data_IF_570140598254
#
_entry.id   IF_570140598254
#
_cell.length_a   1.000
_cell.length_b   1.000
_cell.length_c   1.000
_cell.angle_alpha   90.00
_cell.angle_beta   90.00
_cell.angle_gamma   90.00
#
_symmetry.space_group_name_H-M   'P 1'
#
loop_
_entity.id
_entity.type
_entity.pdbx_description
1 polymer ?
#
# COMPACT_ATOMS: atom_id res chain seq x y z
N UNK A 1 -9.32 -22.23 12.12
CA UNK A 1 -10.31 -22.03 12.41
C UNK A 1 -11.02 -22.52 13.68
N UNK A 2 -10.94 -23.80 14.16
CA UNK A 2 -11.45 -23.59 15.30
C UNK A 2 -11.01 -23.08 16.41
N UNK A 3 -9.92 -22.97 16.85
CA UNK A 3 -9.59 -21.59 17.68
C UNK A 3 -10.52 -20.37 17.81
N UNK A 4 -10.46 -19.88 16.17
CA UNK A 4 -11.13 -18.60 16.58
C UNK A 4 -12.74 -18.71 16.90
N UNK A 5 -13.33 -20.33 16.66
CA UNK A 5 -14.76 -20.24 16.85
C UNK A 5 -15.27 -20.49 18.39
N UNK A 6 -13.95 -21.72 18.59
CA UNK A 6 -14.01 -21.61 20.43
C UNK A 6 -13.87 -20.38 21.39
N UNK A 7 -12.92 -19.15 21.01
CA UNK A 7 -13.53 -18.17 21.57
C UNK A 7 -14.37 -17.59 20.68
N UNK A 8 -15.62 -18.17 20.51
CA UNK A 8 -16.88 -17.22 20.00
C UNK A 8 -16.36 -16.41 19.13
N UNK A 9 -14.98 -15.74 18.64
CA UNK A 9 -14.80 -14.49 17.84
C UNK A 9 -15.59 -14.53 15.99
N UNK A 10 -16.26 -13.50 15.52
CA UNK A 10 -16.95 -13.24 14.61
C UNK A 10 -15.68 -12.69 13.64
N UNK A 11 -14.75 -12.09 13.59
CA UNK A 11 -13.74 -11.39 13.21
C UNK A 11 -12.25 -11.04 13.60
N UNK A 12 -11.99 -11.19 12.46
CA UNK A 12 -10.07 -11.17 12.23
C UNK A 12 -9.46 -10.22 11.30
N UNK A 13 -8.45 -10.03 12.44
CA UNK A 13 -7.87 -9.39 11.82
C UNK A 13 -5.94 -9.72 10.90
N UNK A 14 -5.69 -9.28 10.01
CA UNK A 14 -4.00 -9.90 9.80
C UNK A 14 -3.00 -8.84 10.45
N UNK A 15 -2.40 -9.10 11.13
CA UNK A 15 -1.10 -8.18 11.39
C UNK A 15 0.60 -9.12 11.32
N UNK A 16 1.78 -8.30 10.67
CA UNK A 16 2.47 -8.85 11.21
C UNK A 16 2.74 -9.19 9.54
N UNK A 17 4.14 -9.66 9.21
CA UNK A 17 4.69 -9.63 7.71
C UNK A 17 4.44 -11.67 7.80
N UNK A 18 3.90 -11.65 6.43
CA UNK A 18 3.47 -13.24 6.15
C UNK A 18 4.79 -13.43 4.90
N UNK A 19 5.29 -14.76 5.21
CA UNK A 19 6.04 -15.36 4.23
C UNK A 19 5.43 -16.39 3.12
N UNK A 20 5.63 -16.06 2.06
CA UNK A 20 5.07 -17.69 1.62
C UNK A 20 5.79 -19.16 1.92
N UNK A 21 4.79 -19.99 2.96
CA UNK A 21 5.57 -21.21 3.00
C UNK A 21 5.82 -22.04 1.77
N UNK A 22 6.60 -22.56 1.45
CA UNK A 22 6.62 -24.24 0.55
C UNK A 22 5.17 -25.05 0.79
N UNK A 23 4.73 -25.37 -0.47
CA UNK A 23 2.94 -25.93 0.10
C UNK A 23 3.56 -27.14 0.81
N UNK A 24 4.64 -28.02 0.62
CA UNK A 24 5.00 -29.40 1.09
C UNK A 24 5.63 -29.51 2.56
N UNK A 25 5.99 -28.41 3.31
CA UNK A 25 6.35 -28.24 4.15
C UNK A 25 5.14 -27.97 5.44
N UNK A 26 3.51 -27.98 4.81
CA UNK A 26 2.93 -27.75 5.18
C UNK A 26 2.09 -28.40 6.68
N UNK A 27 1.90 -28.64 7.64
CA UNK A 27 1.43 -29.39 8.35
C UNK A 27 -0.47 -29.02 8.34
N UNK A 28 -1.12 -29.67 7.97
CA UNK A 28 -2.37 -29.55 7.55
C UNK A 28 -3.45 -30.06 8.67
N UNK A 29 -4.62 -29.43 9.06
CA UNK A 29 -5.56 -30.04 9.53
C UNK A 29 -6.56 -30.47 8.39
N UNK A 30 -7.44 -31.22 8.86
CA UNK A 30 -8.75 -31.65 7.93
C UNK A 30 -9.21 -30.13 7.32
N UNK A 31 -9.30 -29.26 7.72
CA UNK A 31 -9.98 -28.21 6.84
C UNK A 31 -8.66 -27.95 5.97
N UNK A 32 -7.41 -27.34 6.72
CA UNK A 32 -6.54 -27.36 6.07
C UNK A 32 -6.04 -27.92 4.15
N UNK A 33 -6.57 -29.76 5.07
CA UNK A 33 -6.70 -30.50 3.04
C UNK A 33 -7.76 -29.93 2.51
N UNK A 34 -8.77 -29.82 3.06
CA UNK A 34 -10.33 -29.16 2.31
C UNK A 34 -10.25 -28.01 0.97
N UNK A 35 -9.27 -27.07 1.73
CA UNK A 35 -8.92 -25.70 0.86
C UNK A 35 -7.44 -25.81 0.31
N UNK A 36 -7.31 -26.26 0.86
CA UNK A 36 -5.45 -26.51 -0.18
C UNK A 36 -5.38 -26.74 -1.77
N UNK A 37 -6.64 -27.40 -1.88
CA UNK A 37 -6.55 -27.13 -3.94
C UNK A 37 -6.84 -25.15 -4.20
N UNK A 38 -7.20 -25.02 -3.88
CA UNK A 38 -8.31 -23.45 -3.90
C UNK A 38 -7.01 -22.43 -3.08
N UNK A 39 -6.34 -22.35 -2.77
CA UNK A 39 -4.71 -22.24 -2.58
C UNK A 39 -3.82 -22.27 -3.42
N UNK A 40 -3.66 -23.91 -3.84
CA UNK A 40 -2.51 -24.09 -4.80
C UNK A 40 -3.34 -23.20 -6.19
N UNK A 41 -4.03 -23.48 -7.01
CA UNK A 41 -4.73 -22.78 -7.50
C UNK A 41 -4.59 -21.23 -7.50
N UNK A 42 -5.04 -20.91 -6.35
CA UNK A 42 -4.64 -18.89 -6.30
C UNK A 42 -3.41 -18.74 -6.52
N UNK A 43 -2.55 -19.98 -5.92
CA UNK A 43 -0.54 -19.29 -5.72
C UNK A 43 -0.46 -19.15 -7.08
N UNK A 44 -0.81 -19.73 -8.34
CA UNK A 44 -0.56 -19.74 -9.71
C UNK A 44 -0.34 -17.71 -10.19
N UNK A 45 -1.20 -17.35 -9.66
CA UNK A 45 -1.55 -15.43 -9.55
C UNK A 45 -0.94 -15.06 -9.15
N UNK A 46 -0.13 -15.36 -7.83
CA UNK A 46 0.81 -14.45 -7.16
C UNK A 46 0.07 -14.75 -5.62
N UNK A 47 0.85 -14.15 -4.89
CA UNK A 47 0.90 -14.17 -3.02
C UNK A 47 -0.66 -13.09 -3.05
N UNK A 48 -0.83 -11.65 -3.62
CA UNK A 48 -2.35 -11.31 -3.24
C UNK A 48 -3.39 -12.53 -3.45
N UNK A 49 -3.46 -13.38 -4.93
CA UNK A 49 -4.39 -14.00 -4.82
C UNK A 49 -4.41 -14.94 -3.48
N UNK A 50 -3.40 -15.47 -3.36
CA UNK A 50 -3.46 -16.62 -1.56
C UNK A 50 -4.40 -15.80 -1.21
N UNK A 51 -3.57 -14.93 -0.41
CA UNK A 51 -4.41 -14.12 0.25
C UNK A 51 -5.86 -13.84 0.29
N UNK A 52 -6.15 -13.37 -1.19
CA UNK A 52 -7.74 -13.37 -1.04
C UNK A 52 -8.59 -14.56 -1.12
N UNK A 53 -8.06 -15.99 -1.45
CA UNK A 53 -8.22 -17.06 -1.16
C UNK A 53 -8.80 -17.49 0.57
N UNK A 54 -7.77 -17.15 1.37
CA UNK A 54 -7.77 -17.40 2.36
C UNK A 54 -8.63 -16.03 3.10
N UNK A 55 -9.15 -15.22 2.60
CA UNK A 55 -10.09 -14.75 3.03
C UNK A 55 -11.44 -15.01 2.78
N UNK A 56 -11.66 -15.64 1.40
CA UNK A 56 -12.83 -15.97 0.58
C UNK A 56 -13.26 -17.72 1.84
N UNK A 57 -11.87 -18.08 2.46
CA UNK A 57 -12.19 -18.90 2.92
C UNK A 57 -13.15 -19.06 4.59
N UNK A 58 -12.20 -17.99 5.21
CA UNK A 58 -12.63 -16.89 6.48
C UNK A 58 -14.07 -16.81 6.23
N UNK A 59 -14.65 -15.84 5.30
CA UNK A 59 -15.64 -15.79 4.96
C UNK A 59 -16.53 -17.00 5.05
N UNK A 60 -16.16 -18.23 4.37
CA UNK A 60 -17.20 -19.21 4.14
C UNK A 60 -17.80 -20.02 5.52
N UNK A 61 -16.37 -19.52 6.62
CA UNK A 61 -16.56 -20.18 7.85
C UNK A 61 -17.08 -19.67 8.72
N UNK A 62 -18.06 -18.55 8.25
CA UNK A 62 -18.53 -17.22 8.68
C UNK A 62 -17.51 -16.27 9.61
N UNK A 63 -16.49 -16.24 9.57
CA UNK A 63 -15.60 -15.37 9.88
C UNK A 63 -15.22 -14.14 8.87
N UNK A 64 -15.22 -13.05 9.83
CA UNK A 64 -15.30 -11.69 9.00
C UNK A 64 -13.99 -11.60 9.16
N UNK A 65 -13.18 -10.85 7.99
CA UNK A 65 -11.83 -10.40 7.77
C UNK A 65 -12.37 -9.01 8.35
N UNK A 66 -11.86 -8.10 9.08
CA UNK A 66 -11.45 -6.62 9.01
C UNK A 66 -10.60 -5.58 8.27
N UNK A 67 -10.54 -4.84 8.01
CA UNK A 67 -9.51 -4.12 8.19
C UNK A 67 -8.11 -3.96 9.14
N UNK A 68 -6.77 -4.10 8.80
CA UNK A 68 -5.74 -3.79 9.23
C UNK A 68 -5.64 -2.88 10.00
N UNK A 69 -5.97 -1.31 9.48
CA UNK A 69 -6.07 -0.36 10.59
C UNK A 69 -7.91 0.25 11.02
N UNK A 70 -8.64 -1.14 11.64
CA UNK A 70 -9.93 -0.95 11.90
C UNK A 70 -10.09 -0.14 13.55
N UNK A 71 -8.59 -0.64 14.33
CA UNK A 71 -8.52 0.34 15.25
C UNK A 71 -7.93 1.10 14.91
N UNK A 72 -7.47 1.55 14.56
CA UNK A 72 -6.43 2.69 14.32
C UNK A 72 -6.60 3.44 12.81
N UNK A 73 -7.86 4.24 13.03
CA UNK A 73 -8.83 4.75 11.47
C UNK A 73 -7.65 5.88 11.30
N UNK A 74 -7.41 6.80 12.13
CA UNK A 74 -6.85 8.11 12.52
C UNK A 74 -5.13 7.65 11.42
N UNK A 75 -4.44 6.45 11.30
CA UNK A 75 -3.53 6.38 10.32
C UNK A 75 -3.75 6.57 8.76
N UNK A 76 -5.06 6.56 8.46
CA UNK A 76 -5.43 6.55 7.19
C UNK A 76 -6.17 7.79 6.84
N UNK A 77 -4.87 9.09 6.12
CA UNK A 77 -5.94 9.98 5.49
C UNK A 77 -7.31 10.54 5.25
N UNK A 78 -7.81 11.36 5.07
CA UNK A 78 -9.26 12.18 4.17
C UNK A 78 -8.69 12.81 3.20
N UNK A 79 -9.39 12.80 2.08
CA UNK A 79 -8.89 13.73 1.08
C UNK A 79 -8.68 15.16 1.91
N UNK A 80 -7.64 15.74 0.83
CA UNK A 80 -7.20 17.04 1.47
C UNK A 80 -5.56 17.54 1.52
N UNK A 81 -5.16 19.06 1.89
CA UNK A 81 -3.88 18.92 1.90
C UNK A 81 -3.46 19.28 3.36
N UNK A 82 -2.31 18.75 3.39
CA UNK A 82 -1.94 18.54 4.86
C UNK A 82 -1.01 19.41 5.36
N UNK A 83 -0.27 20.04 4.27
CA UNK A 83 0.95 20.69 4.88
C UNK A 83 0.40 22.63 4.14
N UNK A 84 1.39 23.74 4.93
CA UNK A 84 1.08 25.01 4.26
C UNK A 84 1.69 24.98 3.02
N UNK A 85 2.75 24.63 2.37
CA UNK A 85 2.46 24.29 0.48
C UNK A 85 1.43 24.14 0.10
N UNK A 86 0.88 24.36 -0.78
CA UNK A 86 -0.55 24.12 -2.12
C UNK A 86 0.00 23.20 -2.95
N UNK A 87 -0.41 22.60 -3.58
CA UNK A 87 0.18 21.84 -5.29
C UNK A 87 -0.42 23.20 -6.30
N UNK A 88 0.50 23.39 -7.09
CA UNK A 88 0.44 23.79 -8.18
C UNK A 88 -0.83 23.78 -9.40
N UNK A 89 -1.40 24.29 -10.24
CA UNK A 89 -2.07 23.60 -11.41
C UNK A 89 -1.47 22.69 -12.43
N UNK A 90 -0.18 22.72 -12.50
CA UNK A 90 0.83 21.83 -12.87
C UNK A 90 1.14 20.93 -12.28
N UNK A 91 1.40 20.61 -11.13
CA UNK A 91 1.37 19.89 -10.15
C UNK A 91 0.02 19.11 -10.20
N UNK A 92 -1.25 19.41 -10.23
CA UNK A 92 -2.02 19.06 -10.72
C UNK A 92 -2.42 17.93 -12.06
N UNK A 93 -1.76 18.56 -13.39
CA UNK A 93 -1.78 18.23 -13.87
C UNK A 93 -0.70 16.47 -14.11
N UNK A 94 0.56 17.09 -13.48
CA UNK A 94 1.26 15.49 -13.26
C UNK A 94 0.12 14.47 -12.57
N UNK A 95 -0.13 15.28 -11.65
CA UNK A 95 -0.53 14.16 -10.20
C UNK A 95 -2.32 13.02 -11.43
N UNK A 96 -3.23 14.03 -11.94
CA UNK A 96 -3.71 13.20 -13.22
C UNK A 96 -3.18 12.21 -14.00
N UNK A 97 -2.00 12.56 -14.47
CA UNK A 97 -1.45 11.71 -15.60
C UNK A 97 -0.73 10.41 -14.75
N UNK A 98 -0.32 10.57 -13.54
CA UNK A 98 0.49 9.46 -12.63
C UNK A 98 -0.53 8.47 -12.21
N UNK A 99 -2.06 9.51 -11.68
CA UNK A 99 -3.13 8.63 -11.73
C UNK A 99 -3.74 7.31 -12.64
N UNK A 100 -3.62 8.19 -13.91
CA UNK A 100 -4.07 7.56 -15.32
C UNK A 100 -3.12 6.62 -15.54
N UNK A 101 -1.46 6.29 -15.19
CA UNK A 101 -0.82 5.24 -15.45
C UNK A 101 -1.41 4.27 -14.27
N UNK A 102 -1.20 4.41 -13.24
CA UNK A 102 -1.79 3.46 -12.04
C UNK A 102 -3.30 2.41 -12.15
N UNK A 103 -4.22 3.19 -13.45
CA UNK A 103 -5.26 2.81 -13.79
C UNK A 103 -5.28 2.14 -15.19
N UNK A 104 -3.92 2.51 -15.92
CA UNK A 104 -3.63 1.58 -17.07
C UNK A 104 -2.91 0.25 -16.69
N UNK A 105 -2.36 0.39 -15.70
CA UNK A 105 -1.49 -0.83 -14.96
C UNK A 105 -2.54 -1.83 -15.56
N UNK A 106 -1.38 -3.22 -16.01
CA UNK A 106 -2.22 -4.44 -16.04
C UNK A 106 -2.38 -5.21 -14.58
N UNK A 107 -2.59 -6.70 -14.35
CA UNK A 107 -2.71 -7.01 -13.47
C UNK A 107 -1.76 -7.63 -12.82
N UNK A 108 -0.44 -7.96 -14.14
CA UNK A 108 0.75 -8.60 -13.78
C UNK A 108 1.68 -7.39 -12.84
N UNK A 109 1.34 -6.25 -12.94
CA UNK A 109 1.94 -5.22 -12.43
C UNK A 109 2.12 -5.23 -11.04
N UNK A 110 3.27 -4.71 -10.32
CA UNK A 110 3.43 -4.73 -8.81
C UNK A 110 3.85 -3.41 -8.58
N UNK A 111 3.63 -1.95 -9.48
CA UNK A 111 3.67 -0.62 -8.98
C UNK A 111 2.67 -0.45 -7.92
N UNK A 112 3.72 0.20 -6.70
CA UNK A 112 2.63 0.68 -5.80
C UNK A 112 3.30 2.37 -5.63
N UNK A 113 4.37 2.11 -6.19
CA UNK A 113 4.66 3.93 -6.34
C UNK A 113 5.64 4.44 -7.21
N UNK A 114 5.33 5.64 -7.82
CA UNK A 114 5.93 6.35 -8.75
C UNK A 114 6.64 7.77 -8.36
N UNK A 115 7.25 8.41 -9.26
CA UNK A 115 7.54 8.95 -9.45
C UNK A 115 7.16 10.25 -10.42
N UNK A 116 6.73 11.07 -10.77
CA UNK A 116 6.23 12.17 -11.94
C UNK A 116 6.40 13.12 -11.87
N UNK A 117 6.92 14.15 -13.00
CA UNK A 117 7.63 14.71 -13.32
C UNK A 117 7.78 15.44 -14.31
N UNK A 118 7.14 16.82 -14.74
CA UNK A 118 6.51 17.38 -15.76
C UNK A 118 5.71 16.43 -16.73
N UNK A 119 4.50 15.72 -16.11
CA UNK A 119 3.36 15.01 -16.74
C UNK A 119 4.28 13.78 -17.15
N UNK A 120 5.74 13.14 -17.17
CA UNK A 120 6.77 11.88 -16.97
C UNK A 120 6.45 11.39 -15.77
N UNK A 121 6.40 10.26 -16.58
CA UNK A 121 6.43 9.02 -15.18
C UNK A 121 8.29 8.98 -15.49
N UNK A 122 9.10 8.86 -14.07
CA UNK A 122 10.43 9.01 -13.92
C UNK A 122 10.78 7.56 -13.66
N UNK A 123 9.96 7.44 -12.68
CA UNK A 123 10.35 5.91 -11.74
C UNK A 123 9.21 5.31 -11.55
N UNK A 124 9.17 3.89 -11.33
CA UNK A 124 8.20 3.38 -11.42
C UNK A 124 8.68 2.18 -9.68
N UNK A 125 7.63 1.92 -8.71
CA UNK A 125 8.46 1.20 -8.16
C UNK A 125 8.77 -0.66 -8.30
N UNK A 126 9.89 -1.08 -8.04
CA UNK A 126 9.95 -2.41 -8.53
C UNK A 126 9.43 -3.44 -7.13
N UNK A 127 9.93 -4.40 -6.75
CA UNK A 127 9.83 -5.47 -6.20
C UNK A 127 10.86 -5.24 -4.85
N UNK A 128 12.05 -4.39 -4.88
CA UNK A 128 12.83 -3.92 -3.76
C UNK A 128 12.38 -2.66 -3.24
N UNK A 129 11.28 -2.12 -3.14
CA UNK A 129 10.44 -1.31 -2.50
C UNK A 129 10.75 0.10 -3.27
N UNK A 130 10.18 1.36 -2.40
CA UNK A 130 9.77 2.26 -2.70
C UNK A 130 11.84 2.83 -2.36
N UNK A 131 12.20 2.81 -1.46
CA UNK A 131 13.47 3.06 -0.99
C UNK A 131 14.52 2.97 -1.97
N UNK A 132 14.43 1.89 -2.32
CA UNK A 132 15.62 1.06 -3.33
C UNK A 132 15.15 2.03 -4.95
N UNK A 133 13.61 2.60 -4.44
CA UNK A 133 13.43 3.34 -6.51
C UNK A 133 13.81 4.49 -6.28
N UNK A 134 13.96 5.27 -4.93
CA UNK A 134 14.43 6.48 -4.99
C UNK A 134 15.99 6.01 -4.75
N UNK A 135 16.67 5.58 -4.28
CA UNK A 135 18.12 5.22 -4.54
C UNK A 135 18.55 5.15 -5.83
N UNK A 136 18.10 4.74 -6.80
CA UNK A 136 18.82 4.92 -8.01
C UNK A 136 18.51 5.86 -8.54
N UNK A 137 17.69 7.29 -8.44
CA UNK A 137 17.72 8.10 -8.61
C UNK A 137 19.19 8.97 -8.31
N UNK A 138 19.59 10.09 -9.49
CA UNK A 138 20.69 10.59 -9.21
C UNK A 138 19.58 11.98 -8.54
N UNK A 139 18.70 12.78 -9.18
CA UNK A 139 18.29 13.37 -8.82
C UNK A 139 16.61 13.77 -9.10
N UNK A 140 15.89 13.78 -8.67
CA UNK A 140 14.62 13.76 -9.08
C UNK A 140 13.91 15.76 -8.29
N UNK A 141 14.56 16.72 -8.40
CA UNK A 141 14.26 17.86 -8.28
C UNK A 141 13.00 17.91 -8.53
N UNK A 142 12.13 18.87 -8.07
CA UNK A 142 10.62 18.73 -8.55
C UNK A 142 9.31 17.78 -9.16
N UNK A 143 10.35 16.72 -8.44
CA UNK A 143 8.92 15.55 -9.10
C UNK A 143 8.30 15.40 -7.67
N UNK A 144 7.12 14.30 -7.84
CA UNK A 144 6.23 14.18 -7.21
C UNK A 144 6.06 12.68 -7.24
N UNK A 145 6.20 12.40 -5.67
CA UNK A 145 5.72 10.88 -5.66
C UNK A 145 4.53 10.32 -5.19
N UNK A 146 3.74 9.61 -6.19
CA UNK A 146 2.46 9.05 -5.52
C UNK A 146 2.77 7.77 -5.33
N UNK A 147 2.29 7.21 -4.40
CA UNK A 147 2.04 6.01 -3.90
C UNK A 147 0.40 5.78 -3.27
N UNK A 148 0.52 4.75 -4.46
CA UNK A 148 -1.28 4.35 -4.52
C UNK A 148 -1.35 2.04 -3.89
N UNK A 149 -2.38 2.13 -3.32
CA UNK A 149 -2.35 0.85 -3.65
C UNK A 149 -2.47 0.39 -4.59
N UNK A 150 -1.61 -1.26 -4.73
CA UNK A 150 -1.38 -2.15 -5.81
C UNK A 150 -3.12 -2.58 -6.12
N UNK A 151 -3.45 -2.12 -7.37
CA UNK A 151 -4.37 -2.69 -7.68
C UNK A 151 -5.32 -4.07 -7.59
N UNK A 152 -4.43 -5.64 -7.64
CA UNK A 152 -4.66 -6.78 -6.92
C UNK A 152 -5.16 -6.79 -5.40
N UNK A 153 -4.17 -5.98 -4.79
CA UNK A 153 -4.21 -5.97 -3.43
C UNK A 153 -5.16 -5.97 -2.66
N UNK A 154 -5.38 -7.15 -1.37
CA UNK A 154 -6.83 -6.62 -0.66
C UNK A 154 -6.72 -5.30 0.19
N UNK A 155 -7.23 -4.40 0.25
CA UNK A 155 -6.92 -2.96 1.46
C UNK A 155 -7.41 -3.59 2.25
N UNK A 156 -7.89 -4.91 3.05
CA UNK A 156 -8.18 -4.94 4.38
C UNK A 156 -7.23 -4.94 4.86
N UNK A 157 -5.70 -6.34 4.53
CA UNK A 157 -4.58 -6.73 4.67
C UNK A 157 -3.49 -5.83 4.39
N UNK A 158 -3.35 -5.16 3.12
CA UNK A 158 -2.02 -4.47 3.17
C UNK A 158 -2.53 -2.63 2.19
N UNK A 159 -1.92 -2.02 2.98
CA UNK A 159 -2.22 -0.39 2.37
C UNK A 159 -0.47 -0.27 2.55
N UNK A 160 -0.98 0.82 1.63
CA UNK A 160 0.47 1.50 0.91
C UNK A 160 1.26 2.65 2.44
N UNK A 161 1.99 2.17 3.19
CA UNK A 161 2.29 2.62 4.35
C UNK A 161 3.75 3.98 3.54
N UNK A 162 3.57 5.17 4.57
CA UNK A 162 4.58 6.25 4.38
C UNK A 162 4.62 6.98 5.63
N UNK A 163 6.12 7.54 5.89
CA UNK A 163 6.10 7.99 7.18
C UNK A 163 7.51 9.11 7.05
N UNK A 164 8.17 9.49 8.42
CA UNK A 164 9.07 10.26 8.28
C UNK A 164 10.34 9.94 7.29
N UNK A 165 10.73 8.98 7.40
CA UNK A 165 11.45 8.13 6.69
C UNK A 165 11.13 8.56 5.00
N UNK A 166 10.00 8.27 4.56
CA UNK A 166 9.66 8.69 3.21
C UNK A 166 10.00 10.25 3.06
N UNK A 167 9.52 10.95 3.66
CA UNK A 167 9.53 12.42 3.63
C UNK A 167 10.77 12.71 3.53
N UNK A 168 11.97 12.00 4.56
CA UNK A 168 13.51 12.25 4.74
C UNK A 168 13.73 12.11 3.54
N UNK A 169 13.70 11.11 2.45
CA UNK A 169 13.79 10.60 1.71
C UNK A 169 13.05 11.47 -0.12
N UNK A 170 12.33 11.99 0.60
CA UNK A 170 11.96 12.83 -0.59
C UNK A 170 12.55 14.30 -0.64
N UNK A 171 13.11 14.65 0.95
CA UNK A 171 13.97 15.91 0.88
C UNK A 171 15.51 15.22 -0.03
N UNK A 172 16.20 14.31 0.45
CA UNK A 172 17.11 14.02 -0.07
C UNK A 172 17.32 13.91 -1.71
N UNK A 173 15.96 13.84 -2.05
CA UNK A 173 16.27 13.41 -3.34
C UNK A 173 15.56 14.46 -3.96
N UNK A 174 15.18 15.25 -3.59
CA UNK A 174 14.70 16.54 -4.34
C UNK A 174 13.38 16.88 -4.79
N UNK A 175 12.85 15.75 -3.92
CA UNK A 175 10.79 15.51 -4.74
C UNK A 175 10.08 17.29 -3.80
N UNK A 176 9.04 17.67 -4.71
CA UNK A 176 8.39 17.98 -4.35
C UNK A 176 6.81 18.40 -3.14
N UNK A 177 6.82 17.34 -3.28
CA UNK A 177 6.07 16.42 -2.64
C UNK A 177 5.17 15.30 -2.48
N UNK A 178 4.08 14.58 -1.99
CA UNK A 178 3.35 13.04 -2.20
C UNK A 178 2.13 13.65 -2.27
N UNK A 179 1.81 12.54 -3.40
CA UNK A 179 0.84 11.99 -3.08
C UNK A 179 -0.20 11.07 -2.75
N UNK A 180 -0.94 10.81 -1.68
CA UNK A 180 -1.45 9.32 -1.27
C UNK A 180 -3.20 9.41 -1.78
N UNK A 181 -3.45 7.94 -1.40
CA UNK A 181 -5.17 7.61 -1.72
C UNK A 181 -5.72 7.69 -0.60
N UNK A 182 -6.58 8.84 -0.76
CA UNK A 182 -7.64 8.99 0.35
C UNK A 182 -8.01 7.67 0.92
N UNK A 183 -8.23 7.54 3.02
CA UNK A 183 -8.25 6.09 3.23
C UNK A 183 -7.88 5.02 2.66
N UNK A 184 -7.33 5.16 1.70
CA UNK A 184 -6.31 3.79 1.33
C UNK A 184 -4.40 3.94 1.43
N UNK A 185 -4.35 4.19 2.73
CA UNK A 185 -2.68 4.21 3.26
C UNK A 185 -2.63 4.17 4.84
N UNK A 186 -1.35 4.38 5.30
CA UNK A 186 -1.24 4.44 6.53
C UNK A 186 -0.41 5.20 6.46
N UNK A 187 -0.44 6.46 7.53
CA UNK A 187 0.07 7.47 7.65
C UNK A 187 1.30 7.43 9.07
N UNK A 188 2.10 6.72 9.09
CA UNK A 188 2.90 6.84 10.53
C UNK A 188 3.54 8.62 10.42
N UNK A 189 3.37 8.53 12.12
CA UNK A 189 4.18 9.46 12.77
C UNK A 189 3.68 10.94 12.44
N UNK A 190 2.03 10.95 12.07
CA UNK A 190 1.53 12.41 11.47
C UNK A 190 1.78 13.38 11.77
N UNK A 191 2.13 13.46 12.66
CA UNK A 191 1.98 15.23 13.24
C UNK A 191 3.92 15.64 13.19
N UNK A 192 4.83 14.27 13.31
CA UNK A 192 6.59 14.81 13.23
C UNK A 192 6.59 14.89 11.31
N UNK A 193 5.61 13.93 10.50
CA UNK A 193 5.81 14.46 9.01
C UNK A 193 5.34 14.94 8.54
N UNK A 194 4.11 15.69 8.83
CA UNK A 194 3.90 17.14 8.35
C UNK A 194 4.52 18.35 9.20
N UNK A 195 5.01 18.55 9.89
CA UNK A 195 5.78 19.12 10.50
C UNK A 195 7.87 19.53 9.74
N UNK A 196 7.82 18.04 9.58
CA UNK A 196 8.96 18.17 9.04
C UNK A 196 8.50 18.63 7.37
N UNK A 197 7.94 17.94 6.67
CA UNK A 197 7.45 17.98 5.72
C UNK A 197 7.45 20.09 5.04
N UNK A 198 6.48 20.56 5.93
CA UNK A 198 6.47 22.06 5.98
C UNK A 198 7.55 22.27 5.98
N UNK A 199 8.34 22.23 7.28
CA UNK A 199 10.03 22.71 7.19
C UNK A 199 10.91 22.99 5.78
N UNK A 200 10.60 21.57 5.08
CA UNK A 200 11.20 21.14 4.13
C UNK A 200 10.79 21.92 2.51
N UNK A 201 9.32 22.23 3.04
CA UNK A 201 8.92 22.87 1.80
C UNK A 201 8.45 21.69 0.78
N UNK A 202 8.07 20.56 1.33
CA UNK A 202 7.07 19.43 0.69
C UNK A 202 5.87 19.15 0.59
N UNK A 203 4.72 18.82 -0.21
CA UNK A 203 3.78 19.51 0.25
C UNK A 203 3.00 17.86 0.37
N UNK A 204 1.51 17.71 0.93
CA UNK A 204 1.19 16.56 1.36
C UNK A 204 -0.33 16.73 0.72
N UNK A 205 -0.71 15.51 -0.80
CA UNK A 205 -1.70 16.12 -1.12
C UNK A 205 -2.55 14.44 -1.10
N UNK A 206 -3.82 14.35 -0.31
CA UNK A 206 -4.63 13.07 -0.46
C UNK A 206 -5.17 13.41 -1.52
N UNK A 207 -5.61 12.41 -2.25
CA UNK A 207 -6.75 12.38 -3.33
C UNK A 207 -7.46 10.94 -3.28
#
# INVERSE_FOLDING_TARGET
>A
INIIKKNKSKEVLFAGKIAKPKFSSLRLDLKGMYYMPRIIKASKAGDAAIIKAIIKILEKENIKVIHSNFFNPELSLKAGNYTKLKTTPEDIKSIKHGVLYFNQLNNLDHVQALIIKDNKVIATEGNQGTGKMLSKLKNAYGGILIKFPKKKQDLRIDLPTIGLNTLKDCKKYGLKGIVLKSKKNIFLDRSKSINFANKNKIFIKIV
#
